data_IF_952784209934
#
_entry.id   IF_952784209934
#
_cell.length_a   1.000
_cell.length_b   1.000
_cell.length_c   1.000
_cell.angle_alpha   90.00
_cell.angle_beta   90.00
_cell.angle_gamma   90.00
#
_symmetry.space_group_name_H-M   'P 1'
#
loop_
_entity.id
_entity.type
_entity.pdbx_description
1 polymer ?
#
# COMPACT_ATOMS: atom_id res chain seq x y z
N UNK A 1 -2.71 27.54 33.55
CA UNK A 1 -2.53 25.97 33.98
C UNK A 1 -2.79 25.26 32.47
N UNK A 2 -2.00 25.05 31.56
CA UNK A 2 -2.48 24.11 30.87
C UNK A 2 -2.00 23.16 31.30
N UNK A 3 -3.44 22.01 31.35
CA UNK A 3 -3.56 20.79 32.03
C UNK A 3 -3.18 19.73 30.82
N UNK A 4 -1.65 19.03 30.80
CA UNK A 4 -1.29 18.25 29.79
C UNK A 4 -2.93 17.05 29.24
N UNK A 5 -3.34 17.75 27.96
CA UNK A 5 -4.00 16.66 27.32
C UNK A 5 -3.56 15.45 27.51
N UNK A 6 -4.41 14.23 28.29
CA UNK A 6 -4.47 12.34 28.66
C UNK A 6 -3.81 12.68 26.67
N UNK A 7 -2.61 12.03 26.96
CA UNK A 7 -2.11 11.79 25.49
C UNK A 7 -2.81 9.81 25.37
N UNK A 8 -3.97 9.41 24.39
CA UNK A 8 -4.69 8.89 23.97
C UNK A 8 -3.86 7.64 23.60
N UNK A 9 -3.51 7.09 24.83
CA UNK A 9 -2.26 6.00 23.79
C UNK A 9 -3.40 4.91 23.85
N UNK A 10 -2.87 4.80 22.15
CA UNK A 10 -4.03 3.00 21.76
C UNK A 10 -2.83 2.07 21.26
N UNK A 11 -3.05 1.25 21.68
CA UNK A 11 -2.21 -0.28 21.57
C UNK A 11 -0.90 0.23 22.18
N UNK A 12 -0.64 1.18 23.83
CA UNK A 12 0.50 1.38 23.82
C UNK A 12 1.46 2.21 23.55
N UNK A 13 1.03 2.48 22.31
CA UNK A 13 1.84 3.43 21.38
C UNK A 13 1.23 5.30 21.72
N UNK A 14 1.76 6.12 21.75
CA UNK A 14 1.46 7.96 21.32
C UNK A 14 0.99 8.06 19.85
N UNK A 15 0.01 8.92 19.36
CA UNK A 15 0.01 8.98 18.03
C UNK A 15 1.09 8.79 16.85
N UNK A 16 2.17 9.47 17.31
CA UNK A 16 2.92 9.79 16.38
C UNK A 16 4.05 8.70 15.75
N UNK A 17 4.58 7.64 16.84
CA UNK A 17 5.26 6.61 16.55
C UNK A 17 3.94 5.81 16.09
N UNK A 18 2.38 5.66 15.96
CA UNK A 18 1.66 4.70 15.58
C UNK A 18 1.61 5.10 14.66
N UNK A 19 1.38 6.06 13.96
CA UNK A 19 1.71 6.87 12.28
C UNK A 19 2.63 6.69 11.93
N UNK A 20 4.22 5.99 11.89
CA UNK A 20 4.93 6.12 11.35
C UNK A 20 5.19 4.65 11.34
N UNK A 21 4.81 3.65 12.10
CA UNK A 21 4.67 2.07 12.06
C UNK A 21 3.47 1.37 11.06
N UNK A 22 1.97 2.53 11.45
CA UNK A 22 1.44 1.79 10.27
C UNK A 22 2.01 2.19 8.66
N UNK A 23 2.29 3.02 8.56
CA UNK A 23 2.50 4.05 7.52
C UNK A 23 3.56 3.16 6.56
N UNK A 24 4.90 2.93 7.98
CA UNK A 24 5.91 1.64 7.60
C UNK A 24 5.60 0.41 6.82
N UNK A 25 4.34 -0.21 7.52
CA UNK A 25 4.20 -1.88 7.32
C UNK A 25 3.21 -1.65 6.46
N UNK A 26 2.04 -0.96 6.05
CA UNK A 26 1.60 -0.70 4.82
C UNK A 26 2.57 -0.10 3.62
N UNK A 27 3.64 0.32 3.73
CA UNK A 27 4.81 0.78 2.41
C UNK A 27 5.46 -1.03 1.93
N UNK A 28 5.20 -1.16 3.06
CA UNK A 28 6.58 -2.41 2.58
C UNK A 28 5.35 -3.57 2.13
N UNK A 29 4.34 -3.78 2.82
CA UNK A 29 3.26 -4.83 2.35
C UNK A 29 2.98 -4.49 0.94
N UNK A 30 2.84 -2.96 0.27
CA UNK A 30 2.42 -2.45 -1.07
C UNK A 30 3.40 -2.58 -1.93
N UNK A 31 5.01 -2.69 -1.18
CA UNK A 31 5.81 -2.50 -1.91
C UNK A 31 6.07 -4.22 -2.33
N UNK A 32 6.09 -5.29 -1.63
CA UNK A 32 6.29 -6.44 -1.51
C UNK A 32 4.97 -7.25 -2.87
N UNK A 33 3.91 -6.86 -2.32
CA UNK A 33 3.08 -7.18 -3.68
C UNK A 33 3.39 -6.20 -5.14
N UNK A 34 3.07 -5.04 -5.29
CA UNK A 34 4.11 -4.62 -6.64
C UNK A 34 4.81 -4.90 -6.77
N UNK A 35 5.93 -5.06 -6.61
CA UNK A 35 7.24 -5.56 -6.96
C UNK A 35 6.85 -7.13 -7.19
N UNK A 36 6.34 -7.98 -6.90
CA UNK A 36 5.80 -9.49 -7.51
C UNK A 36 5.39 -8.96 -8.53
N UNK A 37 3.97 -8.06 -8.60
CA UNK A 37 2.79 -7.94 -10.00
C UNK A 37 3.95 -7.61 -10.82
N UNK A 38 5.15 -6.88 -10.71
CA UNK A 38 5.97 -5.83 -11.68
C UNK A 38 6.92 -6.97 -12.32
N UNK A 39 7.31 -7.79 -11.35
CA UNK A 39 8.52 -8.67 -11.56
C UNK A 39 8.04 -9.82 -12.84
N UNK A 40 6.68 -10.31 -12.55
CA UNK A 40 5.75 -11.45 -13.17
C UNK A 40 5.66 -10.64 -14.42
N UNK A 41 4.96 -9.45 -14.64
CA UNK A 41 4.36 -8.87 -15.55
C UNK A 41 5.94 -8.32 -16.87
N UNK A 42 6.87 -7.83 -16.42
CA UNK A 42 8.46 -7.46 -16.53
C UNK A 42 8.77 -9.13 -17.35
N UNK A 43 9.04 -10.28 -16.66
CA UNK A 43 9.29 -11.22 -16.65
C UNK A 43 8.37 -11.96 -17.97
N UNK A 44 7.27 -12.16 -18.48
CA UNK A 44 6.19 -12.63 -19.18
C UNK A 44 6.57 -11.60 -21.06
N UNK A 45 6.64 -10.02 -20.36
CA UNK A 45 7.15 -9.35 -21.52
C UNK A 45 8.58 -9.79 -22.02
N UNK A 46 9.03 -9.79 -21.09
CA UNK A 46 10.75 -10.62 -21.55
C UNK A 46 10.40 -12.05 -22.74
N UNK A 47 10.08 -12.60 -21.98
CA UNK A 47 9.60 -13.98 -22.59
C UNK A 47 9.11 -13.78 -24.26
N UNK A 48 8.12 -12.94 -24.39
CA UNK A 48 7.05 -12.98 -25.18
C UNK A 48 8.07 -12.17 -26.45
N UNK A 49 8.72 -10.81 -26.01
CA UNK A 49 9.94 -10.14 -26.93
C UNK A 49 10.74 -11.08 -27.68
N UNK A 50 11.16 -12.33 -27.04
CA UNK A 50 12.20 -13.17 -27.23
C UNK A 50 11.82 -14.92 -27.33
N UNK A 51 10.55 -14.91 -27.67
CA UNK A 51 9.80 -15.74 -27.81
C UNK A 51 10.89 -16.49 -29.18
N UNK A 52 11.28 -15.57 -29.93
CA UNK A 52 11.78 -16.32 -31.42
C UNK A 52 13.34 -16.46 -31.05
N UNK A 53 13.97 -15.62 -30.10
CA UNK A 53 15.60 -15.50 -30.00
C UNK A 53 15.92 -16.31 -28.86
N UNK A 54 15.42 -17.99 -28.74
CA UNK A 54 16.21 -18.26 -27.87
C UNK A 54 17.70 -18.88 -27.92
N UNK A 55 18.53 -18.81 -26.88
CA UNK A 55 19.84 -19.11 -27.02
C UNK A 55 19.79 -20.41 -27.68
N UNK A 56 21.29 -20.74 -28.66
CA UNK A 56 21.40 -22.25 -28.90
C UNK A 56 23.24 -22.17 -28.27
N UNK A 57 23.89 -21.28 -27.66
CA UNK A 57 25.09 -21.44 -27.31
C UNK A 57 24.83 -21.29 -25.51
N UNK A 58 25.88 -21.70 -25.34
CA UNK A 58 26.32 -21.52 -23.63
C UNK A 58 26.28 -20.20 -22.84
N UNK A 59 27.23 -19.23 -23.90
CA UNK A 59 27.51 -17.90 -23.75
C UNK A 59 26.12 -17.36 -23.44
N UNK A 60 25.20 -17.02 -24.95
CA UNK A 60 24.29 -16.81 -25.21
C UNK A 60 23.05 -17.31 -24.30
N UNK A 61 23.22 -18.44 -23.76
CA UNK A 61 22.59 -18.52 -22.48
C UNK A 61 22.48 -18.05 -21.44
N UNK A 62 23.39 -17.47 -20.66
CA UNK A 62 23.73 -16.60 -19.44
C UNK A 62 23.54 -15.10 -19.77
N UNK A 63 23.53 -14.61 -21.01
CA UNK A 63 23.61 -13.54 -21.33
C UNK A 63 21.43 -12.98 -21.52
N UNK A 64 21.48 -13.98 -21.72
CA UNK A 64 19.73 -14.20 -21.48
C UNK A 64 19.16 -13.74 -20.22
N UNK A 65 19.58 -15.26 -19.45
CA UNK A 65 19.29 -14.80 -18.27
C UNK A 65 19.81 -13.81 -17.32
N UNK A 66 20.67 -13.45 -17.25
CA UNK A 66 21.63 -11.95 -16.53
C UNK A 66 20.01 -11.17 -17.08
N UNK A 67 19.94 -10.47 -18.98
CA UNK A 67 19.13 -9.42 -19.33
C UNK A 67 17.94 -9.91 -18.40
N UNK A 68 17.56 -11.34 -18.78
CA UNK A 68 15.91 -11.20 -17.88
C UNK A 68 15.79 -10.85 -16.80
N UNK A 69 16.99 -10.56 -15.77
CA UNK A 69 16.62 -10.72 -14.41
C UNK A 69 16.95 -9.22 -14.10
N UNK A 70 17.46 -8.67 -14.57
CA UNK A 70 17.66 -7.52 -14.83
C UNK A 70 16.19 -6.36 -15.09
N UNK A 71 15.33 -6.78 -16.34
CA UNK A 71 14.07 -6.24 -16.60
C UNK A 71 13.27 -6.65 -15.46
N UNK A 72 13.54 -7.89 -14.77
CA UNK A 72 12.10 -8.66 -13.19
C UNK A 72 12.70 -7.98 -12.46
N UNK A 73 14.03 -7.54 -12.43
CA UNK A 73 14.22 -6.70 -10.76
C UNK A 73 14.15 -4.88 -11.16
N UNK A 74 13.98 -4.35 -12.10
CA UNK A 74 14.04 -3.52 -12.59
C UNK A 74 12.12 -2.80 -12.93
N UNK A 75 11.40 -3.92 -13.15
CA UNK A 75 9.81 -3.72 -13.22
C UNK A 75 9.63 -3.90 -12.08
N UNK A 76 10.02 -4.57 -10.78
CA UNK A 76 9.81 -5.11 -9.62
C UNK A 76 9.81 -3.72 -8.77
N UNK A 77 11.01 -3.03 -9.15
CA UNK A 77 11.15 -1.73 -7.88
C UNK A 77 10.28 -1.06 -8.72
N UNK A 78 9.93 -0.43 -9.64
CA UNK A 78 9.23 0.77 -10.22
C UNK A 78 7.99 0.39 -10.07
N UNK A 79 7.14 -1.37 -10.32
CA UNK A 79 5.90 -1.07 -9.93
C UNK A 79 5.44 -1.54 -8.23
N UNK A 80 6.94 -1.92 -7.52
CA UNK A 80 6.69 -1.91 -6.12
C UNK A 80 6.59 -0.85 -5.63
N UNK A 81 7.70 0.24 -5.94
CA UNK A 81 7.76 1.62 -5.67
C UNK A 81 6.38 2.62 -5.30
N UNK A 82 5.27 2.25 -6.76
CA UNK A 82 4.62 2.98 -6.95
C UNK A 82 3.37 2.37 -5.95
N UNK A 83 3.85 1.00 -5.97
CA UNK A 83 2.51 0.54 -4.64
C UNK A 83 3.11 0.56 -3.39
N UNK A 84 3.83 0.74 -2.61
CA UNK A 84 4.75 1.79 -1.66
C UNK A 84 4.07 3.29 -1.37
N UNK A 85 4.22 3.81 -1.73
CA UNK A 85 3.71 5.27 -2.51
C UNK A 85 2.18 5.13 -1.92
N UNK A 86 1.50 4.14 -2.70
CA UNK A 86 -0.02 4.43 -2.70
C UNK A 86 -0.70 3.66 -1.31
N UNK A 87 0.02 2.10 -0.91
CA UNK A 87 -0.71 1.90 0.10
C UNK A 87 0.25 2.65 1.68
N UNK A 88 1.18 3.00 1.35
CA UNK A 88 1.47 3.60 2.88
C UNK A 88 0.78 5.25 2.81
N UNK A 89 0.68 6.30 2.05
CA UNK A 89 -0.22 7.44 1.50
C UNK A 89 -1.49 7.25 2.05
N UNK A 90 -2.23 5.72 1.64
CA UNK A 90 -3.49 5.85 2.16
C UNK A 90 -3.24 5.13 3.69
N UNK A 91 -2.34 4.70 4.30
CA UNK A 91 -2.36 4.02 5.73
C UNK A 91 -2.23 5.66 6.94
N UNK A 92 -1.18 6.27 5.76
CA UNK A 92 -0.89 7.76 6.49
C UNK A 92 -2.21 8.39 6.47
N UNK A 93 -3.13 8.99 5.55
CA UNK A 93 -4.75 9.18 5.66
C UNK A 93 -5.40 8.66 6.95
N UNK A 94 -5.76 7.51 6.51
CA UNK A 94 -6.26 6.75 7.44
C UNK A 94 -6.16 6.84 8.89
N UNK A 95 -4.47 6.95 9.27
CA UNK A 95 -3.94 7.07 10.73
C UNK A 95 -4.27 8.77 10.97
N UNK A 96 -4.02 9.42 10.15
CA UNK A 96 -4.37 11.34 10.27
C UNK A 96 -5.90 11.47 10.45
N UNK A 97 -6.24 10.87 9.73
CA UNK A 97 -8.41 10.98 10.59
C UNK A 97 -8.73 10.40 11.51
N UNK A 98 -7.78 8.79 11.84
CA UNK A 98 -7.89 8.37 13.08
C UNK A 98 -7.59 9.38 14.23
N UNK A 99 -6.57 9.97 14.54
CA UNK A 99 -5.81 10.57 14.97
C UNK A 99 -6.87 12.13 15.62
N UNK A 100 -7.00 12.70 14.12
CA UNK A 100 -7.99 14.13 13.99
C UNK A 100 -9.45 14.04 14.74
N UNK A 101 -9.99 12.42 14.73
CA UNK A 101 -11.49 12.10 15.49
C UNK A 101 -10.61 11.54 16.74
N UNK A 102 -9.99 10.76 17.29
CA UNK A 102 -9.30 10.44 18.50
C UNK A 102 -9.21 12.01 19.25
N UNK A 103 -9.04 13.00 18.81
CA UNK A 103 -8.35 14.26 19.55
C UNK A 103 -10.07 15.40 19.65
N UNK A 104 -11.02 15.13 18.93
CA UNK A 104 -12.27 15.99 18.73
C UNK A 104 -12.99 15.15 19.67
N UNK A 105 -13.10 14.08 19.89
CA UNK A 105 -14.04 13.03 20.99
C UNK A 105 -13.67 12.79 21.83
N UNK A 106 -12.17 12.60 22.30
CA UNK A 106 -11.05 12.29 23.66
C UNK A 106 -11.20 11.24 24.34
N UNK A 107 -12.23 9.69 23.47
CA UNK A 107 -12.28 8.55 23.52
C UNK A 107 -11.41 7.67 22.30
N UNK A 108 -10.97 6.64 22.97
CA UNK A 108 -10.06 6.12 21.98
C UNK A 108 -11.18 4.66 21.59
N UNK A 109 -12.15 4.59 20.81
CA UNK A 109 -13.18 3.69 20.48
C UNK A 109 -13.29 3.43 19.54
N UNK A 110 -14.14 1.82 18.79
CA UNK A 110 -13.84 1.08 18.19
C UNK A 110 -14.90 1.84 16.79
N UNK A 111 -15.61 3.23 17.31
CA UNK A 111 -16.33 3.61 16.39
C UNK A 111 -15.71 4.70 15.27
N UNK A 112 -14.52 5.38 16.50
CA UNK A 112 -13.64 5.95 16.05
C UNK A 112 -12.51 5.24 14.42
N UNK A 113 -12.56 4.38 14.48
CA UNK A 113 -11.71 3.43 13.62
C UNK A 113 -12.48 2.91 12.51
N UNK A 114 -13.86 2.59 12.75
CA UNK A 114 -14.96 2.41 11.60
C UNK A 114 -15.06 3.80 10.89
N UNK A 115 -15.13 4.92 11.39
CA UNK A 115 -15.65 6.35 10.78
C UNK A 115 -14.34 6.94 10.17
N UNK A 116 -13.10 6.23 11.05
CA UNK A 116 -11.82 6.95 9.86
C UNK A 116 -11.74 6.08 8.76
N UNK A 117 -11.99 4.63 8.77
CA UNK A 117 -11.84 3.52 7.70
C UNK A 117 -12.99 3.68 6.60
N UNK A 118 -14.37 4.69 7.11
CA UNK A 118 -15.70 4.96 6.15
C UNK A 118 -15.24 6.15 5.23
N UNK A 119 -14.41 7.14 5.68
CA UNK A 119 -14.18 8.08 5.45
C UNK A 119 -12.70 8.12 4.49
N UNK A 120 -11.66 7.60 4.79
CA UNK A 120 -10.91 7.28 3.90
C UNK A 120 -11.08 6.14 2.84
N UNK A 121 -12.20 5.76 2.89
CA UNK A 121 -12.62 4.57 1.97
C UNK A 121 -12.91 5.53 1.28
N UNK A 122 -13.90 6.37 1.34
CA UNK A 122 -14.83 7.35 0.64
C UNK A 122 -13.85 8.18 -0.09
N UNK A 123 -12.67 8.72 0.68
CA UNK A 123 -11.92 9.57 -0.32
C UNK A 123 -10.73 8.73 -0.64
N UNK A 124 -10.82 8.01 -0.48
CA UNK A 124 -10.05 6.40 -1.78
C UNK A 124 -10.88 6.75 -2.87
N UNK A 125 -11.74 6.28 -3.05
CA UNK A 125 -13.07 5.66 -4.06
C UNK A 125 -13.42 7.12 -4.96
N UNK A 126 -13.16 8.33 -4.16
CA UNK A 126 -13.77 9.79 -5.25
C UNK A 126 -11.91 9.99 -6.10
N UNK A 127 -11.24 10.28 -5.17
CA UNK A 127 -9.99 10.31 -5.95
C UNK A 127 -9.72 9.09 -7.19
N UNK A 128 -10.12 7.77 -6.64
CA UNK A 128 -9.91 6.83 -7.87
C UNK A 128 -10.32 6.95 -9.05
N UNK A 129 -11.58 7.60 -9.10
CA UNK A 129 -13.22 7.51 -9.77
C UNK A 129 -12.98 6.09 -9.98
N UNK A 130 -13.02 5.19 -9.00
CA UNK A 130 -13.87 3.68 -9.26
C UNK A 130 -15.26 3.73 -9.87
N UNK A 131 -15.19 2.60 -10.89
CA UNK A 131 -16.87 2.15 -11.08
C UNK A 131 -17.61 1.84 -9.89
N UNK A 132 -18.80 2.06 -9.94
CA UNK A 132 -19.79 2.03 -9.14
C UNK A 132 -19.79 0.75 -8.29
N UNK A 133 -18.96 -0.34 -8.90
CA UNK A 133 -19.33 -1.99 -8.39
C UNK A 133 -18.00 -2.43 -7.21
N UNK A 134 -16.73 -1.21 -7.58
CA UNK A 134 -15.97 -1.42 -6.60
C UNK A 134 -15.97 -0.67 -5.82
N UNK A 135 -16.88 0.66 -5.41
CA UNK A 135 -16.93 1.45 -4.43
C UNK A 135 -17.80 0.51 -3.09
N UNK A 136 -18.85 -0.01 -3.73
CA UNK A 136 -19.56 -0.68 -2.85
C UNK A 136 -18.51 -2.07 -1.82
N UNK A 137 -17.72 -2.27 -2.55
CA UNK A 137 -16.63 -3.54 -2.12
C UNK A 137 -15.58 -2.67 -1.40
N UNK A 138 -14.96 -1.40 -0.95
CA UNK A 138 -14.42 -0.72 -0.82
C UNK A 138 -14.95 -0.35 0.66
N UNK A 139 -16.40 0.46 0.48
CA UNK A 139 -17.22 0.68 1.81
C UNK A 139 -17.72 -0.57 2.58
N UNK A 140 -17.70 -1.53 2.12
CA UNK A 140 -18.48 -2.85 2.67
C UNK A 140 -16.93 -3.03 3.48
N UNK A 141 -16.17 -3.12 3.08
CA UNK A 141 -14.33 -3.73 3.94
C UNK A 141 -14.34 -2.64 4.88
N UNK A 142 -14.34 -1.53 4.71
CA UNK A 142 -14.52 -0.50 5.28
C UNK A 142 -15.35 -0.82 6.71
N UNK A 143 -16.74 -1.32 6.45
CA UNK A 143 -17.60 -1.43 7.72
C UNK A 143 -16.95 -2.21 8.63
N UNK A 144 -16.41 -3.67 7.87
CA UNK A 144 -15.87 -4.71 8.34
C UNK A 144 -14.75 -4.89 8.78
N UNK A 145 -13.75 -3.89 8.98
CA UNK A 145 -12.27 -3.99 9.42
C UNK A 145 -11.92 -2.52 9.64
N UNK A 146 -13.01 -2.05 9.77
CA UNK A 146 -13.08 -0.39 10.79
C UNK A 146 -13.27 -1.01 11.90
#
# INVERSE_FOLDING_TARGET
SSTPKEELTRAGLTVKPRLVAMTGMGSLWGFGIGAFLGGRQSGLQYLAENAHRLPTTVQGWYFYHKTKNYRVMLGGIKRGARYAFKTGGLCLVYGAIEAGMDDIRGEADVFNSVAAGISTATLFASLTKLPRSSFRYSMLFGAMLG
#
